data_IF_589462109541
#
_entry.id   IF_589462109541
#
_cell.length_a   1.000
_cell.length_b   1.000
_cell.length_c   1.000
_cell.angle_alpha   90.00
_cell.angle_beta   90.00
_cell.angle_gamma   90.00
#
_symmetry.space_group_name_H-M   'P 1'
#
loop_
_entity.id
_entity.type
_entity.pdbx_description
1 polymer ?
#
# COMPACT_ATOMS: atom_id res chain seq x y z
N UNK A 1 -9.32 -62.81 -52.40
CA UNK A 1 -9.03 -62.27 -51.75
C UNK A 1 -9.09 -60.26 -51.57
N UNK A 2 -9.68 -60.19 -50.42
CA UNK A 2 -10.49 -59.15 -49.97
C UNK A 2 -9.04 -57.94 -49.93
N UNK A 3 -9.22 -56.90 -50.35
CA UNK A 3 -8.19 -55.51 -50.15
C UNK A 3 -8.81 -54.29 -49.33
N UNK A 4 -8.29 -54.80 -48.00
CA UNK A 4 -8.31 -53.82 -46.98
C UNK A 4 -8.20 -52.59 -47.70
N UNK A 5 -8.84 -51.00 -47.41
CA UNK A 5 -8.63 -49.82 -47.22
C UNK A 5 -8.19 -49.54 -46.04
N UNK A 6 -7.51 -49.15 -45.80
CA UNK A 6 -6.89 -47.92 -44.77
C UNK A 6 -6.67 -46.76 -44.67
N UNK A 7 -8.38 -46.70 -44.35
CA UNK A 7 -8.73 -44.76 -44.18
C UNK A 7 -7.96 -44.32 -42.65
N UNK A 8 -6.90 -43.30 -43.59
CA UNK A 8 -6.26 -42.66 -42.48
C UNK A 8 -6.66 -41.30 -42.11
N UNK A 9 -7.40 -41.34 -40.31
CA UNK A 9 -7.91 -40.33 -39.32
C UNK A 9 -7.08 -39.15 -39.19
N UNK A 10 -7.00 -38.10 -39.86
CA UNK A 10 -6.00 -36.69 -39.34
C UNK A 10 -6.84 -36.37 -38.38
N UNK A 11 -6.00 -36.78 -37.20
CA UNK A 11 -6.39 -35.83 -36.17
C UNK A 11 -5.86 -34.26 -36.16
N UNK A 12 -6.75 -33.24 -36.37
CA UNK A 12 -6.81 -32.45 -36.17
C UNK A 12 -6.73 -32.05 -34.53
N UNK A 13 -5.30 -32.10 -34.00
CA UNK A 13 -5.61 -31.20 -32.61
C UNK A 13 -5.29 -29.73 -32.63
N UNK A 14 -6.85 -29.62 -31.90
CA UNK A 14 -7.18 -27.69 -31.70
C UNK A 14 -6.58 -27.81 -30.07
N UNK A 15 -5.23 -27.44 -30.82
CA UNK A 15 -4.81 -26.50 -29.21
C UNK A 15 -5.43 -25.31 -28.81
N UNK A 16 -6.49 -25.36 -27.86
CA UNK A 16 -6.56 -23.91 -27.23
C UNK A 16 -5.77 -23.71 -26.70
N UNK A 17 -4.87 -22.68 -27.38
CA UNK A 17 -4.30 -21.25 -26.20
C UNK A 17 -5.13 -21.15 -25.16
N UNK A 18 -4.97 -21.07 -24.01
CA UNK A 18 -5.44 -20.34 -23.01
C UNK A 18 -4.85 -18.89 -22.86
N UNK A 19 -5.75 -17.87 -23.40
CA UNK A 19 -5.44 -16.70 -23.67
C UNK A 19 -5.40 -16.12 -22.26
N UNK A 20 -4.55 -15.63 -22.18
CA UNK A 20 -4.28 -14.95 -20.46
C UNK A 20 -4.63 -13.33 -20.61
N UNK A 21 -5.68 -13.25 -20.39
CA UNK A 21 -6.15 -11.77 -20.45
C UNK A 21 -5.75 -10.73 -21.02
N UNK A 22 -4.34 -10.71 -21.08
CA UNK A 22 -3.27 -9.42 -21.45
C UNK A 22 -3.52 -8.74 -19.90
N UNK A 23 -4.16 -8.73 -18.48
CA UNK A 23 -4.25 -7.78 -17.74
C UNK A 23 -2.87 -7.91 -16.84
N UNK A 24 -1.94 -6.65 -16.87
CA UNK A 24 -1.01 -6.37 -16.41
C UNK A 24 -1.56 -5.74 -14.64
N UNK A 25 -1.03 -6.32 -13.48
CA UNK A 25 -1.42 -6.39 -12.39
C UNK A 25 -0.29 -5.75 -11.89
N UNK A 26 -0.33 -4.67 -11.14
CA UNK A 26 1.06 -3.37 -10.23
C UNK A 26 1.04 -3.96 -8.77
N UNK A 27 2.38 -4.47 -8.48
CA UNK A 27 2.76 -4.40 -6.97
C UNK A 27 2.50 -2.76 -5.99
N UNK A 28 1.35 -3.33 -5.05
CA UNK A 28 1.19 -2.24 -4.50
C UNK A 28 0.52 -0.91 -5.24
N UNK A 29 -0.71 -0.93 -5.74
CA UNK A 29 -1.05 0.03 -6.68
C UNK A 29 -1.53 1.31 -6.22
N UNK A 30 -1.74 0.91 -4.94
CA UNK A 30 -2.26 2.15 -3.69
C UNK A 30 -1.28 2.85 -3.14
N UNK A 31 0.13 2.69 -3.30
CA UNK A 31 1.02 3.08 -3.52
C UNK A 31 1.07 2.97 -1.68
N UNK A 32 0.76 2.45 -1.00
CA UNK A 32 0.59 2.12 0.36
C UNK A 32 1.97 1.89 1.30
N UNK A 33 2.30 2.37 2.39
CA UNK A 33 3.33 2.02 2.94
C UNK A 33 3.37 3.21 4.13
N UNK A 34 4.47 2.94 5.19
CA UNK A 34 4.77 4.31 6.31
C UNK A 34 4.93 5.44 5.55
N UNK A 35 4.06 6.65 5.85
CA UNK A 35 4.53 7.72 5.38
C UNK A 35 5.43 8.29 5.89
N UNK A 36 6.44 8.75 5.05
CA UNK A 36 7.88 9.30 4.97
C UNK A 36 8.40 9.95 3.97
N UNK A 37 9.19 11.36 4.19
CA UNK A 37 9.74 11.88 3.06
C UNK A 37 10.88 10.90 1.94
N UNK A 38 10.62 11.23 1.32
CA UNK A 38 12.15 11.08 -0.03
C UNK A 38 12.46 9.20 0.24
N UNK A 39 11.73 8.58 0.33
CA UNK A 39 11.56 7.06 0.02
C UNK A 39 10.39 6.77 -1.23
N UNK A 40 10.74 5.58 -1.72
CA UNK A 40 9.33 4.35 -2.51
C UNK A 40 9.01 4.00 -1.90
N UNK A 41 7.54 4.23 -1.88
CA UNK A 41 7.03 3.24 -1.17
C UNK A 41 7.09 1.61 -1.29
N UNK A 42 6.86 0.15 -0.42
CA UNK A 42 7.19 -0.84 -1.22
C UNK A 42 6.69 -1.78 -2.24
N UNK A 43 7.40 -2.20 -3.36
CA UNK A 43 6.97 -2.73 -4.44
C UNK A 43 7.50 -1.77 -5.53
N UNK A 44 7.95 -0.29 -5.29
CA UNK A 44 8.28 0.52 -6.18
C UNK A 44 9.68 0.98 -5.72
N UNK A 45 10.52 1.48 -6.67
CA UNK A 45 12.05 1.82 -6.63
C UNK A 45 11.78 3.49 -7.05
N UNK A 46 13.02 4.10 -6.33
CA UNK A 46 12.70 5.60 -6.72
C UNK A 46 13.67 5.03 -8.30
N UNK A 47 13.32 6.00 -9.10
CA UNK A 47 14.13 6.28 -9.89
C UNK A 47 14.10 7.60 -10.70
N UNK A 48 14.03 8.82 -9.24
CA UNK A 48 14.35 10.08 -9.31
C UNK A 48 15.87 10.33 -10.41
N UNK A 49 15.84 11.39 -10.49
CA UNK A 49 17.66 12.17 -10.74
C UNK A 49 18.39 12.04 -9.53
N UNK A 50 20.02 11.26 -9.92
CA UNK A 50 20.93 11.46 -8.87
C UNK A 50 20.91 12.49 -8.44
N UNK A 51 20.97 12.43 -7.17
CA UNK A 51 21.04 13.81 -6.37
C UNK A 51 20.00 14.59 -5.67
N UNK A 52 18.73 14.49 -6.16
CA UNK A 52 17.43 15.08 -5.90
C UNK A 52 16.83 14.02 -5.10
N UNK A 53 15.82 14.67 -4.19
CA UNK A 53 14.94 13.77 -3.44
C UNK A 53 14.02 12.88 -4.23
N UNK A 54 13.86 11.56 -3.53
CA UNK A 54 12.98 11.00 -4.22
C UNK A 54 11.78 11.33 -3.79
N UNK A 55 10.39 10.51 -4.48
CA UNK A 55 8.78 11.01 -4.03
C UNK A 55 8.98 10.37 -2.66
N UNK A 56 7.39 10.95 -2.37
CA UNK A 56 7.20 11.03 -0.97
C UNK A 56 6.06 9.78 -0.93
N UNK A 57 5.59 9.38 0.41
CA UNK A 57 4.65 9.09 0.84
C UNK A 57 3.75 9.50 1.83
N UNK A 58 2.69 9.90 1.25
CA UNK A 58 1.60 11.00 2.02
C UNK A 58 0.26 10.22 2.38
N UNK A 59 -0.54 11.29 2.96
CA UNK A 59 -0.57 12.31 3.83
C UNK A 59 0.84 12.09 4.81
N UNK A 60 1.76 12.92 5.25
CA UNK A 60 2.63 12.72 6.58
C UNK A 60 2.03 13.27 7.50
N UNK A 61 1.69 12.30 8.79
CA UNK A 61 1.25 12.69 9.79
C UNK A 61 1.63 14.29 10.18
N UNK A 62 2.45 14.47 9.65
CA UNK A 62 3.47 15.25 10.63
C UNK A 62 3.89 16.72 9.93
N UNK A 63 2.99 17.04 8.47
CA UNK A 63 2.97 18.06 7.44
C UNK A 63 4.59 18.64 7.21
N UNK A 64 5.60 17.68 6.98
CA UNK A 64 6.13 18.04 6.67
C UNK A 64 6.38 19.25 5.57
N UNK A 65 5.27 18.51 4.52
CA UNK A 65 5.41 19.61 3.48
C UNK A 65 4.13 20.28 3.38
N UNK A 66 3.32 20.01 4.36
CA UNK A 66 1.84 20.73 4.71
C UNK A 66 1.28 19.90 3.77
N UNK A 67 1.12 18.85 3.08
CA UNK A 67 0.28 18.06 2.72
C UNK A 67 -0.77 17.61 3.37
N UNK A 68 -1.72 17.85 3.35
CA UNK A 68 -3.04 17.01 4.34
C UNK A 68 -3.84 16.30 3.66
N UNK A 69 -4.19 16.28 1.93
CA UNK A 69 -5.36 15.47 1.57
C UNK A 69 -4.95 13.84 1.82
N UNK A 70 -6.26 13.88 2.46
CA UNK A 70 -6.53 12.41 2.74
C UNK A 70 -6.23 11.62 1.56
N UNK A 71 -5.66 10.45 2.05
CA UNK A 71 -5.66 9.25 0.38
C UNK A 71 -7.54 8.89 0.04
N UNK A 72 -7.23 8.67 -1.01
CA UNK A 72 -8.63 7.86 -1.97
C UNK A 72 -8.59 6.44 -1.52
N UNK A 73 -7.73 5.42 -1.41
CA UNK A 73 -8.05 4.15 -0.72
C UNK A 73 -7.04 4.11 -0.06
N UNK A 74 -7.65 3.24 1.01
CA UNK A 74 -6.72 2.79 2.26
C UNK A 74 -6.45 4.40 3.26
N UNK A 75 -4.67 4.49 3.03
CA UNK A 75 -4.52 5.07 4.00
C UNK A 75 -3.19 6.34 3.83
N UNK A 76 -2.81 6.03 2.46
CA UNK A 76 -1.40 6.61 2.38
C UNK A 76 -1.31 6.24 0.31
N UNK A 77 -0.43 7.39 0.18
CA UNK A 77 -0.67 7.56 -1.74
C UNK A 77 0.84 7.98 -1.91
N UNK A 78 1.03 7.92 -3.55
CA UNK A 78 2.43 8.70 -3.42
C UNK A 78 2.51 9.83 -3.64
N UNK A 79 3.08 10.88 -3.39
CA UNK A 79 3.19 12.01 -3.86
C UNK A 79 4.34 12.66 -4.91
N UNK A 80 4.35 13.08 -5.93
CA UNK A 80 5.81 13.25 -7.02
C UNK A 80 5.72 14.69 -6.63
N UNK A 81 6.96 15.21 -7.21
CA UNK A 81 7.09 16.99 -7.87
C UNK A 81 7.81 16.72 -8.88
N UNK A 82 7.65 17.94 -9.60
CA UNK A 82 8.51 18.53 -10.46
C UNK A 82 9.03 19.89 -9.74
N UNK A 83 10.63 19.88 -10.31
CA UNK A 83 11.25 21.09 -9.62
C UNK A 83 11.70 22.58 -10.59
N UNK A 84 12.27 23.17 -10.31
CA UNK A 84 12.60 24.64 -10.96
C UNK A 84 14.39 24.27 -11.91
N UNK A 85 14.49 23.18 -11.73
CA UNK A 85 15.77 23.28 -11.81
C UNK A 85 16.10 22.14 -13.36
N UNK A 86 14.54 21.67 -13.75
CA UNK A 86 14.47 20.74 -14.67
C UNK A 86 14.86 18.67 -14.21
N UNK A 87 14.70 18.58 -12.77
CA UNK A 87 14.39 17.28 -12.04
C UNK A 87 12.97 17.05 -11.46
N UNK A 88 12.83 15.79 -11.82
CA UNK A 88 11.08 15.30 -11.57
C UNK A 88 11.65 14.24 -10.54
N UNK A 89 10.42 13.90 -9.96
CA UNK A 89 10.77 12.63 -9.53
C UNK A 89 10.04 11.82 -10.25
N UNK A 90 10.33 10.16 -10.35
CA UNK A 90 10.08 8.87 -10.91
C UNK A 90 9.83 7.84 -9.55
N UNK A 91 9.52 6.46 -10.32
CA UNK A 91 9.05 5.50 -9.72
C UNK A 91 9.34 4.61 -10.75
N UNK A 92 9.77 3.36 -10.29
CA UNK A 92 9.49 1.60 -11.09
C UNK A 92 9.39 0.81 -10.93
N UNK A 93 8.92 -0.19 -11.39
CA UNK A 93 8.54 -1.43 -10.91
C UNK A 93 8.21 -2.50 -11.85
N UNK A 94 8.67 -3.62 -11.66
CA UNK A 94 8.64 -4.59 -12.79
C UNK A 94 7.28 -5.11 -13.12
N UNK A 95 6.69 -4.87 -13.96
CA UNK A 95 5.18 -5.92 -14.78
C UNK A 95 5.13 -7.64 -14.32
N UNK A 96 3.89 -8.31 -13.76
CA UNK A 96 3.59 -9.14 -13.67
C UNK A 96 3.47 -10.09 -15.23
N UNK A 97 3.64 -9.25 -16.09
CA UNK A 97 3.61 -9.66 -17.63
C UNK A 97 3.94 -8.40 -18.34
N UNK A 98 4.86 -8.96 -19.20
CA UNK A 98 5.05 -8.08 -20.13
C UNK A 98 4.24 -7.22 -21.38
N UNK A 99 4.63 -5.86 -21.27
CA UNK A 99 3.30 -5.33 -22.56
C UNK A 99 4.40 -5.42 -24.05
N UNK A 100 3.28 -5.79 -24.87
CA UNK A 100 3.41 -6.34 -26.27
C UNK A 100 3.49 -5.27 -26.88
N UNK A 101 5.00 -4.65 -28.03
CA UNK A 101 4.75 -3.85 -29.08
C UNK A 101 3.66 -3.80 -29.96
N UNK A 102 3.19 -2.36 -30.07
CA UNK A 102 1.61 -2.55 -30.87
C UNK A 102 0.48 -2.40 -30.37
N UNK A 103 0.46 -3.10 -29.34
CA UNK A 103 -1.15 -3.75 -28.24
C UNK A 103 -1.37 -1.83 -27.59
N UNK A 104 -2.45 -1.71 -27.73
CA UNK A 104 -2.69 -0.68 -26.45
C UNK A 104 -3.10 -1.32 -25.31
N UNK A 105 -3.29 -0.51 -24.26
CA UNK A 105 -3.58 -0.82 -23.30
C UNK A 105 -4.37 0.62 -22.24
N UNK A 106 -5.29 0.40 -21.23
CA UNK A 106 -5.57 1.12 -20.66
C UNK A 106 -5.01 1.22 -19.11
N UNK A 107 -4.68 2.45 -18.51
CA UNK A 107 -3.93 2.28 -17.33
C UNK A 107 -5.27 3.28 -16.48
N UNK A 108 -5.91 2.95 -15.81
CA UNK A 108 -6.98 3.90 -14.38
C UNK A 108 -6.28 3.99 -13.44
N UNK A 109 -6.31 5.07 -12.77
CA UNK A 109 -5.81 5.36 -11.26
C UNK A 109 -5.83 7.03 -11.18
N UNK A 110 -6.46 7.46 -9.65
CA UNK A 110 -6.54 8.98 -8.91
C UNK A 110 -5.52 9.10 -9.27
N UNK A 111 -5.96 10.40 -9.41
CA UNK A 111 -5.06 11.53 -9.68
C UNK A 111 -5.59 12.91 -8.66
N UNK A 112 -5.00 13.83 -8.21
CA UNK A 112 -5.21 14.46 -7.36
C UNK A 112 -3.96 15.71 -7.52
N UNK A 113 -4.13 16.80 -7.05
CA UNK A 113 -3.04 17.89 -6.49
C UNK A 113 -3.20 18.55 -4.84
N UNK A 114 -2.31 18.66 -3.95
CA UNK A 114 -2.40 19.33 -3.29
C UNK A 114 -2.30 21.09 -3.31
N UNK A 115 -3.09 21.40 -2.56
CA UNK A 115 -3.26 23.10 -2.15
C UNK A 115 -1.68 23.70 -1.97
N UNK A 116 -1.55 22.47 -0.50
CA UNK A 116 0.34 22.94 -0.42
C UNK A 116 0.94 22.05 -0.74
N UNK A 117 2.07 22.28 -0.85
CA UNK A 117 3.14 21.27 -1.16
C UNK A 117 4.39 21.97 -0.80
N UNK A 118 4.76 22.14 0.58
CA UNK A 118 6.08 23.49 0.99
C UNK A 118 7.17 22.22 0.64
N UNK A 119 8.06 23.01 -0.52
CA UNK A 119 10.02 22.18 -0.41
C UNK A 119 10.51 23.09 -1.15
N UNK A 120 11.80 22.76 -0.84
CA UNK A 120 12.92 23.69 -1.43
C UNK A 120 13.34 24.02 -2.59
N UNK A 121 12.68 25.04 -3.05
CA UNK A 121 13.50 25.31 -4.46
C UNK A 121 15.05 24.93 -4.68
N UNK A 122 15.36 24.15 -6.24
CA UNK A 122 16.59 24.12 -6.15
C UNK A 122 17.15 25.13 -7.06
N UNK A 123 16.79 26.42 -7.17
CA UNK A 123 17.39 27.70 -7.66
C UNK A 123 17.77 28.25 -6.99
N UNK A 124 16.74 28.50 -5.95
CA UNK A 124 17.01 29.79 -4.82
C UNK A 124 16.89 29.33 -3.05
N UNK A 125 16.87 27.83 -2.57
CA UNK A 125 16.94 27.19 -1.53
C UNK A 125 16.15 28.07 -0.74
N UNK A 126 15.29 28.57 -0.91
CA UNK A 126 14.05 29.18 -0.62
C UNK A 126 12.91 28.28 -0.56
N UNK A 127 11.90 28.12 0.64
CA UNK A 127 10.76 27.38 0.81
C UNK A 127 9.73 28.07 0.09
N UNK A 128 9.56 27.20 -1.09
CA UNK A 128 8.71 27.41 -2.56
C UNK A 128 7.07 26.31 -1.86
N UNK A 129 6.43 26.62 -2.93
CA UNK A 129 4.82 26.08 -3.04
C UNK A 129 4.75 25.51 -4.18
N UNK A 130 5.08 23.99 -4.14
CA UNK A 130 4.93 23.20 -5.54
C UNK A 130 3.42 23.10 -6.14
N UNK A 131 3.01 24.24 -6.04
CA UNK A 131 1.47 24.06 -7.07
C UNK A 131 1.32 24.47 -7.96
N UNK A 132 2.24 24.51 -9.23
CA UNK A 132 1.75 24.33 -10.67
C UNK A 132 1.74 22.86 -11.39
N UNK A 133 0.29 22.86 -11.87
CA UNK A 133 -0.18 22.18 -12.64
C UNK A 133 0.92 20.99 -13.27
N UNK A 134 1.32 19.79 -13.05
CA UNK A 134 1.07 19.04 -14.05
C UNK A 134 0.95 17.58 -14.55
N UNK A 135 1.28 16.67 -15.50
CA UNK A 135 1.27 15.54 -16.02
C UNK A 135 1.79 14.00 -14.83
N UNK A 136 1.17 13.18 -15.29
CA UNK A 136 1.54 11.91 -15.39
C UNK A 136 2.39 11.37 -16.51
N UNK A 137 3.44 11.02 -16.54
CA UNK A 137 3.80 10.36 -17.37
C UNK A 137 4.44 9.14 -17.40
N UNK A 138 3.86 8.14 -18.31
CA UNK A 138 4.28 6.68 -17.89
C UNK A 138 5.06 6.11 -19.16
N UNK A 139 5.79 5.76 -18.65
CA UNK A 139 7.28 4.69 -19.49
C UNK A 139 7.55 2.96 -19.46
N UNK A 140 7.95 2.69 -20.59
CA UNK A 140 7.97 1.77 -20.67
C UNK A 140 9.62 1.60 -20.31
N UNK A 141 10.24 -0.12 -19.58
CA UNK A 141 11.56 -0.09 -19.63
C UNK A 141 12.04 -1.38 -19.80
N UNK A 142 13.37 -1.76 -19.77
CA UNK A 142 13.77 -3.10 -19.80
C UNK A 142 14.35 -3.80 -18.20
N UNK A 143 14.57 -2.61 -17.23
CA UNK A 143 15.13 -2.74 -15.83
C UNK A 143 14.40 -1.61 -15.32
N UNK A 144 13.80 -2.03 -14.04
CA UNK A 144 13.52 -0.81 -12.67
C UNK A 144 13.59 0.58 -12.86
N UNK A 145 14.84 1.39 -13.59
CA UNK A 145 15.07 2.44 -13.70
C UNK A 145 15.31 3.15 -15.14
N UNK A 146 15.30 2.19 -15.65
CA UNK A 146 15.37 2.02 -17.56
C UNK A 146 14.33 3.35 -18.11
N UNK A 147 15.13 4.09 -18.20
CA UNK A 147 14.18 5.54 -18.69
C UNK A 147 14.04 5.14 -20.26
N UNK A 148 13.14 3.94 -20.93
CA UNK A 148 12.76 3.86 -22.11
C UNK A 148 11.96 5.16 -22.80
N UNK A 149 10.95 4.53 -23.34
CA UNK A 149 9.77 5.47 -24.05
C UNK A 149 8.74 5.64 -23.19
N UNK A 150 8.20 7.54 -23.72
CA UNK A 150 7.19 7.40 -23.53
C UNK A 150 5.72 6.50 -24.20
N UNK A 151 5.07 5.75 -23.04
CA UNK A 151 4.01 4.86 -23.72
C UNK A 151 2.40 5.84 -23.71
N UNK A 152 2.86 6.55 -22.87
CA UNK A 152 1.39 7.73 -22.28
C UNK A 152 1.69 8.68 -21.37
N UNK A 153 0.76 9.42 -21.45
CA UNK A 153 0.11 10.82 -20.80
C UNK A 153 -0.97 11.10 -19.73
N UNK A 154 -0.99 11.30 -18.74
CA UNK A 154 -1.98 12.19 -18.74
C UNK A 154 -2.48 13.47 -19.33
N UNK A 155 -3.77 14.02 -19.14
CA UNK A 155 -3.81 15.34 -19.59
C UNK A 155 -3.50 16.34 -18.47
N UNK A 156 -3.25 17.88 -18.24
CA UNK A 156 -2.95 18.16 -17.32
C UNK A 156 -3.87 18.39 -16.01
N UNK A 157 -3.27 17.75 -15.00
CA UNK A 157 -3.77 17.66 -13.62
C UNK A 157 -3.70 18.73 -12.89
N UNK A 158 -5.03 19.37 -13.06
CA UNK A 158 -5.13 20.39 -12.20
C UNK A 158 -6.89 20.41 -10.68
N UNK A 159 -6.71 19.47 -11.10
CA UNK A 159 -8.08 18.98 -9.84
C UNK A 159 -7.67 18.70 -8.15
N UNK A 160 -8.04 19.22 -7.43
CA UNK A 160 -7.75 18.98 -6.05
C UNK A 160 -8.17 18.26 -5.68
N UNK A 161 -9.20 17.78 -5.81
CA UNK A 161 -10.07 16.41 -5.60
C UNK A 161 -10.03 15.44 -6.12
N UNK A 162 -9.29 14.15 -5.66
CA UNK A 162 -9.38 12.51 -6.03
C UNK A 162 -10.36 12.66 -7.60
N UNK A 163 -10.02 12.53 -8.98
CA UNK A 163 -10.94 11.86 -9.46
C UNK A 163 -9.64 10.86 -10.45
N UNK A 164 -10.52 9.77 -11.21
CA UNK A 164 -10.37 8.96 -12.09
C UNK A 164 -9.45 9.13 -13.23
N UNK A 165 -8.63 8.94 -13.55
CA UNK A 165 -7.72 9.33 -15.23
C UNK A 165 -7.54 8.14 -15.95
N UNK A 166 -7.79 8.03 -17.19
CA UNK A 166 -7.85 7.05 -17.94
C UNK A 166 -7.25 7.31 -18.93
N UNK A 167 -6.07 6.38 -19.10
CA UNK A 167 -4.53 6.57 -19.96
C UNK A 167 -4.23 6.03 -20.34
N UNK A 168 -4.24 5.98 -22.23
CA UNK A 168 -3.96 5.11 -23.20
C UNK A 168 -2.16 4.81 -22.70
N UNK A 169 -1.76 3.80 -23.32
CA UNK A 169 -0.59 3.59 -23.25
C UNK A 169 -0.17 2.23 -24.98
N UNK A 170 0.69 2.70 -25.57
CA UNK A 170 1.04 2.44 -26.85
C UNK A 170 2.71 2.21 -26.88
N UNK A 171 2.96 1.08 -26.12
CA UNK A 171 4.26 0.86 -26.18
C UNK A 171 4.71 0.29 -27.74
N UNK A 172 5.71 0.88 -28.14
CA UNK A 172 6.49 0.63 -29.66
C UNK A 172 7.64 -0.75 -29.26
N UNK A 173 7.66 -1.23 -28.24
CA UNK A 173 8.59 -2.10 -28.05
C UNK A 173 8.21 -2.86 -26.66
N UNK A 174 8.26 -4.47 -26.67
CA UNK A 174 8.17 -5.15 -25.64
C UNK A 174 8.68 -4.58 -24.11
N UNK A 175 7.73 -4.22 -23.45
CA UNK A 175 8.27 -3.71 -22.28
C UNK A 175 8.71 -4.69 -20.84
N UNK A 176 8.77 -4.69 -20.04
CA UNK A 176 8.78 -5.79 -19.13
C UNK A 176 8.83 -4.89 -17.93
N UNK A 177 9.02 -3.61 -17.53
CA UNK A 177 9.38 -2.73 -16.34
C UNK A 177 7.92 -1.36 -16.68
N UNK A 178 7.35 -0.83 -16.35
CA UNK A 178 6.94 0.52 -16.12
C UNK A 178 7.61 1.75 -14.80
N UNK A 179 7.75 2.58 -15.64
CA UNK A 179 7.92 3.97 -15.17
C UNK A 179 7.19 4.89 -14.76
N UNK A 180 6.25 5.24 -13.57
CA UNK A 180 5.30 6.55 -13.19
C UNK A 180 6.38 7.84 -13.04
N UNK A 181 5.99 9.37 -13.52
CA UNK A 181 7.08 10.28 -13.63
C UNK A 181 5.77 11.33 -13.62
N UNK A 182 6.14 12.31 -12.78
CA UNK A 182 5.65 13.53 -12.83
C UNK A 182 6.47 14.34 -13.54
N UNK A 183 5.79 14.93 -14.60
CA UNK A 183 5.92 15.71 -15.44
C UNK A 183 5.38 17.28 -15.63
N UNK A 184 6.15 17.81 -16.57
CA UNK A 184 6.08 19.05 -16.49
C UNK A 184 4.47 19.54 -17.94
N UNK A 185 3.87 20.62 -18.08
CA UNK A 185 2.64 20.69 -19.22
C UNK A 185 4.26 20.69 -20.09
N UNK A 186 3.25 20.48 -21.28
CA UNK A 186 4.17 21.22 -22.55
C UNK A 186 3.25 21.73 -23.83
N UNK A 187 3.99 22.67 -24.20
CA UNK A 187 5.65 23.05 -24.03
C UNK A 187 5.69 23.99 -22.98
N UNK A 188 7.09 24.03 -22.09
CA UNK A 188 7.63 24.94 -21.29
C UNK A 188 8.51 26.20 -21.72
N UNK A 189 8.81 26.69 -21.07
CA UNK A 189 10.06 27.55 -21.51
C UNK A 189 10.67 27.82 -20.17
N UNK A 190 10.49 27.67 -19.31
CA UNK A 190 10.73 27.41 -18.07
C UNK A 190 10.81 26.61 -17.15
N UNK A 191 11.48 25.49 -17.00
CA UNK A 191 10.84 24.30 -15.35
C UNK A 191 10.29 25.06 -13.82
N UNK A 192 9.47 24.37 -13.42
CA UNK A 192 8.88 25.30 -12.46
C UNK A 192 8.10 23.87 -10.93
N UNK A 193 8.03 24.75 -10.10
CA UNK A 193 7.88 23.46 -8.92
C UNK A 193 6.47 22.98 -9.16
N UNK A 194 6.23 21.84 -9.18
CA UNK A 194 4.45 20.99 -9.37
C UNK A 194 4.37 20.01 -8.54
N UNK A 195 2.79 19.34 -8.23
CA UNK A 195 2.76 18.89 -7.58
C UNK A 195 1.73 17.31 -8.04
N UNK A 196 1.78 16.00 -7.87
CA UNK A 196 1.22 15.50 -8.63
C UNK A 196 0.73 14.37 -6.93
N UNK A 197 -0.47 13.68 -7.21
CA UNK A 197 -0.83 12.77 -6.25
C UNK A 197 -1.43 11.31 -6.54
N UNK A 198 -0.81 10.41 -6.55
CA UNK A 198 -0.99 9.05 -7.34
C UNK A 198 -1.44 7.99 -6.07
N UNK A 199 -2.92 7.63 -6.45
CA UNK A 199 -3.50 6.28 -5.43
C UNK A 199 -4.46 5.58 -6.65
N UNK A 200 -4.83 4.58 -5.90
CA UNK A 200 -5.56 3.42 -6.33
C UNK A 200 -5.56 2.99 -7.69
N UNK A 201 -4.59 2.95 -8.61
CA UNK A 201 -3.94 2.46 -9.45
C UNK A 201 -4.60 0.89 -10.25
N UNK A 202 -5.61 0.79 -11.07
CA UNK A 202 -6.40 -0.08 -11.34
C UNK A 202 -5.36 -1.28 -12.01
N UNK A 203 -5.46 -2.68 -12.63
CA UNK A 203 -5.19 -3.53 -13.26
C UNK A 203 -5.19 -2.93 -14.21
N UNK A 204 -3.74 -2.96 -15.24
CA UNK A 204 -3.94 -2.08 -16.95
C UNK A 204 -4.44 -3.37 -17.77
N UNK A 205 -4.85 -2.79 -18.43
CA UNK A 205 -5.99 -3.69 -19.20
C UNK A 205 -5.49 -3.64 -21.06
N UNK A 206 -6.06 -4.27 -21.89
CA UNK A 206 -5.72 -4.32 -23.42
C UNK A 206 -6.60 -3.32 -24.10
N UNK A 207 -6.90 -2.95 -24.99
CA UNK A 207 -7.84 -2.34 -25.60
C UNK A 207 -7.49 -2.02 -26.60
N UNK A 208 -8.50 -1.00 -27.49
CA UNK A 208 -8.62 -1.20 -28.73
C UNK A 208 -7.67 0.11 -29.10
N UNK A 209 -6.68 0.13 -30.19
CA UNK A 209 -5.80 1.47 -30.01
C UNK A 209 -6.92 2.68 -30.45
N UNK A 210 -7.55 2.65 -31.67
CA UNK A 210 -8.51 3.61 -31.91
C UNK A 210 -9.98 3.99 -30.84
N UNK A 211 -10.30 3.17 -29.68
CA UNK A 211 -10.89 3.74 -28.79
C UNK A 211 -10.81 4.86 -27.80
N UNK A 212 -12.05 5.44 -28.03
CA UNK A 212 -11.92 7.04 -27.30
C UNK A 212 -12.67 6.27 -25.97
N UNK A 213 -11.13 6.59 -24.94
CA UNK A 213 -11.41 6.03 -23.48
C UNK A 213 -12.70 7.20 -22.62
N UNK A 214 -12.30 8.15 -23.29
CA UNK A 214 -13.30 9.44 -22.64
C UNK A 214 -14.75 9.40 -23.44
N UNK A 215 -15.27 8.49 -24.31
CA UNK A 215 -16.44 8.41 -24.61
C UNK A 215 -17.54 8.08 -23.89
N UNK A 216 -18.51 9.37 -23.82
CA UNK A 216 -19.89 8.98 -22.87
C UNK A 216 -20.47 7.25 -22.65
N UNK A 217 -20.57 6.73 -21.61
CA UNK A 217 -21.30 5.67 -21.80
C UNK A 217 -20.32 4.29 -21.23
N UNK A 218 -19.28 4.48 -21.13
CA UNK A 218 -18.14 3.33 -20.52
C UNK A 218 -18.62 3.38 -18.93
N UNK A 219 -18.59 2.35 -18.73
CA UNK A 219 -18.99 1.96 -16.72
C UNK A 219 -18.06 2.44 -16.38
N UNK A 220 -18.44 2.99 -14.90
CA UNK A 220 -17.71 3.44 -13.58
C UNK A 220 -17.96 1.77 -12.99
N UNK A 221 -16.53 0.97 -13.33
CA UNK A 221 -16.53 -0.08 -12.39
C UNK A 221 -15.85 0.16 -10.84
N UNK A 222 -16.89 0.38 -10.35
CA UNK A 222 -17.18 0.98 -9.16
C UNK A 222 -18.38 0.53 -7.88
N UNK A 223 -19.64 -0.01 -8.61
CA UNK A 223 -20.55 -0.51 -7.98
C UNK A 223 -21.03 -1.93 -7.72
N UNK A 224 -20.03 -2.96 -9.02
CA UNK A 224 -20.74 -3.89 -8.39
C UNK A 224 -19.63 -4.93 -8.39
N UNK A 225 -19.17 -5.89 -6.71
CA UNK A 225 -18.68 -7.22 -6.83
C UNK A 225 -18.44 -6.64 -5.24
N UNK A 226 -19.60 -6.58 -3.98
CA UNK A 226 -19.70 -7.32 -2.73
C UNK A 226 -20.74 -8.46 -2.83
N UNK A 227 -20.70 -9.14 -3.48
CA UNK A 227 -21.96 -10.47 -3.17
C UNK A 227 -21.05 -11.53 -2.35
N UNK A 228 -21.20 -11.22 -0.78
CA UNK A 228 -20.90 -12.12 0.29
C UNK A 228 -21.49 -13.44 0.08
N UNK A 229 -21.06 -14.79 -0.12
CA UNK A 229 -21.47 -16.03 -0.22
C UNK A 229 -21.20 -16.40 1.55
N UNK A 230 -21.61 -16.62 2.29
CA UNK A 230 -21.81 -17.53 3.20
C UNK A 230 -21.81 -19.09 2.99
N UNK A 231 -21.08 -20.22 3.81
CA UNK A 231 -22.11 -21.34 4.28
C UNK A 231 -22.13 -21.35 5.61
N UNK A 232 -23.27 -22.24 5.64
CA UNK A 232 -23.96 -22.66 6.70
C UNK A 232 -22.92 -23.95 7.54
N UNK A 233 -23.83 -24.36 8.81
CA UNK A 233 -23.83 -25.12 10.06
C UNK A 233 -23.58 -26.55 9.26
N UNK A 234 -22.84 -27.70 10.56
CA UNK A 234 -23.29 -27.74 11.90
C UNK A 234 -22.08 -29.29 11.10
N UNK A 235 -22.08 -29.58 12.95
CA UNK A 235 -22.03 -31.32 12.92
C UNK A 235 -20.29 -31.68 13.38
N UNK A 236 -20.76 -32.00 15.26
CA UNK A 236 -19.49 -33.01 15.70
C UNK A 236 -20.76 -34.15 16.33
N UNK A 237 -19.88 -35.22 17.03
CA UNK A 237 -19.13 -35.24 17.99
C UNK A 237 -17.84 -36.73 17.30
N UNK A 238 -16.95 -37.37 18.21
CA UNK A 238 -16.58 -37.36 19.52
C UNK A 238 -15.47 -38.31 20.27
N UNK A 239 -15.60 -38.29 20.89
CA UNK A 239 -14.73 -39.64 21.89
C UNK A 239 -13.19 -39.80 22.32
N UNK A 240 -12.63 -39.06 22.63
CA UNK A 240 -11.84 -39.74 23.95
C UNK A 240 -10.93 -40.82 24.53
N UNK A 241 -10.12 -41.03 25.66
CA UNK A 241 -8.64 -40.82 25.63
C UNK A 241 -7.89 -42.03 26.19
N UNK A 242 -6.10 -41.78 25.96
CA UNK A 242 -5.19 -42.32 27.54
C UNK A 242 -3.96 -42.16 26.55
N UNK A 243 -3.04 -42.56 27.18
CA UNK A 243 -2.55 -41.67 28.37
C UNK A 243 -0.85 -41.44 28.50
N UNK A 244 -1.12 -40.55 29.97
CA UNK A 244 0.09 -39.79 30.05
C UNK A 244 1.45 -40.69 30.72
N UNK A 245 2.86 -40.59 30.17
CA UNK A 245 3.41 -40.26 31.55
C UNK A 245 4.86 -39.62 31.47
N UNK A 246 5.22 -39.10 32.77
CA UNK A 246 6.22 -37.69 32.73
C UNK A 246 7.50 -37.82 32.79
N UNK A 247 8.00 -36.36 31.98
CA UNK A 247 9.19 -36.22 32.73
C UNK A 247 9.68 -34.98 33.00
N UNK A 248 10.14 -34.24 34.28
CA UNK A 248 10.55 -33.35 34.74
C UNK A 248 11.70 -32.74 34.44
N UNK A 249 11.98 -31.28 34.47
CA UNK A 249 13.25 -30.67 34.27
C UNK A 249 14.14 -30.34 33.40
N UNK A 250 14.63 -29.56 33.04
CA UNK A 250 15.15 -28.61 33.24
C UNK A 250 14.99 -26.85 33.14
N UNK A 251 15.43 -25.80 34.36
CA UNK A 251 14.88 -24.60 33.49
C UNK A 251 15.98 -23.77 32.36
N UNK A 252 15.43 -23.26 31.52
CA UNK A 252 16.53 -22.49 30.50
C UNK A 252 16.18 -21.20 31.36
N UNK A 253 17.24 -20.36 31.26
CA UNK A 253 17.68 -18.74 31.72
C UNK A 253 16.37 -17.85 31.37
N UNK A 254 15.53 -17.11 31.93
CA UNK A 254 15.03 -16.06 30.85
C UNK A 254 16.28 -15.02 30.65
N UNK A 255 15.52 -15.00 29.54
CA UNK A 255 16.09 -13.52 28.54
C UNK A 255 15.56 -12.60 29.73
N UNK A 256 16.31 -11.25 29.56
CA UNK A 256 15.38 -10.10 30.44
C UNK A 256 14.39 -9.19 29.33
N UNK A 257 13.26 -9.68 29.69
CA UNK A 257 12.24 -8.78 29.58
C UNK A 257 12.46 -7.31 28.99
N UNK A 258 12.60 -6.67 27.88
CA UNK A 258 12.39 -5.10 28.05
C UNK A 258 11.51 -4.72 28.76
N UNK A 259 11.94 -3.34 29.02
CA UNK A 259 10.63 -2.98 30.07
C UNK A 259 9.31 -2.22 29.30
N UNK A 260 7.97 -3.21 29.66
CA UNK A 260 6.89 -2.66 29.54
C UNK A 260 6.59 -1.43 30.12
N UNK A 261 6.24 -0.48 29.03
CA UNK A 261 5.82 0.84 29.23
C UNK A 261 4.72 0.85 28.97
N UNK A 262 3.59 1.02 30.17
CA UNK A 262 2.35 1.38 29.58
C UNK A 262 2.01 2.79 28.99
N UNK A 263 1.10 3.01 28.41
CA UNK A 263 0.87 4.44 27.56
C UNK A 263 0.37 5.41 28.75
N UNK A 264 1.00 6.42 28.53
CA UNK A 264 0.32 7.88 29.30
C UNK A 264 0.85 7.61 30.49
N UNK A 265 2.10 7.58 30.88
CA UNK A 265 3.14 7.72 32.34
C UNK A 265 3.87 9.00 32.20
N UNK A 266 4.51 8.78 30.78
CA UNK A 266 5.36 10.23 30.99
C UNK A 266 5.91 10.49 29.27
N UNK A 267 5.90 11.86 28.87
CA UNK A 267 5.96 12.60 27.80
C UNK A 267 7.80 12.60 27.56
N UNK A 268 8.33 12.98 28.19
CA UNK A 268 9.44 12.85 28.68
C UNK A 268 10.81 12.02 28.26
N UNK A 269 9.80 10.54 28.27
CA UNK A 269 10.34 9.49 27.59
C UNK A 269 10.35 9.28 26.87
N UNK A 270 9.42 9.36 25.78
CA UNK A 270 8.89 9.33 24.26
C UNK A 270 9.96 8.86 23.69
N UNK A 271 10.38 7.81 22.46
CA UNK A 271 11.61 7.92 21.69
C UNK A 271 11.29 7.63 20.67
N UNK A 272 11.50 8.49 19.40
CA UNK A 272 11.05 7.77 18.04
C UNK A 272 11.39 6.26 17.58
N UNK A 273 11.14 5.58 17.51
CA UNK A 273 10.57 4.24 17.22
C UNK A 273 10.74 3.67 18.58
N UNK A 274 10.34 3.76 19.72
CA UNK A 274 9.94 3.35 20.68
C UNK A 274 8.75 2.46 20.04
N UNK A 275 8.67 1.14 20.45
CA UNK A 275 7.51 0.29 20.17
C UNK A 275 6.99 0.00 21.72
N UNK A 276 5.53 0.58 22.05
CA UNK A 276 4.79 -0.18 22.74
C UNK A 276 3.84 -1.49 22.56
N UNK A 277 3.53 -2.56 23.59
CA UNK A 277 3.20 -3.33 23.28
C UNK A 277 1.63 -3.27 23.68
N UNK A 278 0.72 -3.61 23.18
CA UNK A 278 -0.83 -2.97 24.11
C UNK A 278 -1.44 -4.58 24.67
N UNK A 279 -1.63 -4.82 25.69
CA UNK A 279 -2.04 -5.92 26.15
C UNK A 279 -3.74 -5.86 26.12
N UNK A 280 -4.47 -7.10 25.65
CA UNK A 280 -5.56 -7.09 25.78
C UNK A 280 -6.80 -6.62 24.68
N UNK A 281 -6.06 -6.09 23.67
CA UNK A 281 -6.46 -6.03 22.02
C UNK A 281 -6.89 -7.22 21.49
N UNK A 282 -8.34 -7.57 21.58
CA UNK A 282 -8.70 -8.41 20.98
C UNK A 282 -9.54 -8.78 20.08
N UNK A 283 -9.68 -9.61 18.77
CA UNK A 283 -10.70 -9.70 17.64
C UNK A 283 -10.99 -10.78 17.88
N UNK A 284 -12.68 -10.85 16.89
CA UNK A 284 -12.77 -11.95 16.89
C UNK A 284 -12.43 -13.13 15.79
N UNK A 285 -12.69 -14.33 15.96
CA UNK A 285 -11.96 -15.14 15.37
C UNK A 285 -11.91 -14.92 13.54
N UNK A 286 -10.14 -15.12 13.36
CA UNK A 286 -10.44 -15.15 11.36
C UNK A 286 -10.86 -13.63 11.08
N UNK A 287 -11.30 -12.82 12.11
CA UNK A 287 -11.71 -11.32 11.64
C UNK A 287 -10.92 -10.26 12.17
N UNK A 288 -11.38 -8.73 11.73
CA UNK A 288 -10.52 -7.50 12.45
C UNK A 288 -11.72 -6.72 12.92
N UNK A 289 -12.82 -7.51 13.39
CA UNK A 289 -14.13 -7.35 14.29
C UNK A 289 -13.89 -7.14 16.29
N UNK A 290 -13.22 -5.55 16.08
CA UNK A 290 -12.55 -6.01 17.63
C UNK A 290 -13.69 -6.42 18.48
N UNK A 291 -13.00 -6.90 19.77
CA UNK A 291 -14.13 -7.26 20.72
C UNK A 291 -14.12 -6.09 22.34
N UNK A 292 -15.40 -6.10 23.12
CA UNK A 292 -15.72 -5.65 23.89
C UNK A 292 -14.29 -5.15 24.92
N UNK A 293 -14.19 -6.91 25.13
CA UNK A 293 -12.81 -6.35 25.98
C UNK A 293 -11.77 -5.58 25.82
N UNK A 294 -11.39 -5.07 24.25
CA UNK A 294 -10.35 -4.00 23.71
C UNK A 294 -11.22 -3.00 24.09
N UNK A 295 -11.72 -2.65 24.78
CA UNK A 295 -12.41 -0.81 25.25
C UNK A 295 -11.99 -0.23 25.79
N UNK A 296 -11.40 -0.98 27.24
CA UNK A 296 -10.33 -0.31 27.86
C UNK A 296 -8.39 -0.22 27.53
N UNK A 297 -8.33 -1.01 26.69
CA UNK A 297 -7.13 -0.65 25.94
C UNK A 297 -6.79 0.07 24.96
N UNK A 298 -7.95 0.03 24.27
CA UNK A 298 -8.06 1.49 23.25
C UNK A 298 -8.53 2.80 23.76
N UNK A 299 -9.13 2.84 24.76
CA UNK A 299 -9.02 3.88 25.59
C UNK A 299 -8.30 4.73 26.29
N UNK A 300 -6.99 3.64 26.57
CA UNK A 300 -5.73 4.15 27.30
C UNK A 300 -4.92 4.55 25.83
N UNK A 301 -5.14 4.02 24.80
CA UNK A 301 -4.35 4.44 23.57
C UNK A 301 -5.08 5.84 23.27
N UNK A 302 -6.44 6.47 23.15
CA UNK A 302 -7.26 7.46 22.60
C UNK A 302 -6.76 8.16 23.54
N UNK A 303 -6.84 8.15 25.08
CA UNK A 303 -6.16 9.34 26.30
C UNK A 303 -4.58 9.91 25.76
N UNK A 304 -3.86 8.45 25.75
CA UNK A 304 -2.36 8.67 25.26
C UNK A 304 -2.55 10.04 23.95
N UNK A 305 -3.02 9.77 22.76
CA UNK A 305 -2.99 10.53 21.83
C UNK A 305 -3.64 11.99 22.04
N UNK A 306 -4.25 11.65 22.97
CA UNK A 306 -5.83 12.96 22.54
C UNK A 306 -4.67 13.75 24.00
N UNK A 307 -3.80 13.44 24.84
CA UNK A 307 -2.64 14.15 25.68
C UNK A 307 -1.81 14.58 25.13
N UNK A 308 -1.34 13.90 23.84
CA UNK A 308 0.07 13.86 22.68
C UNK A 308 -0.56 14.43 21.87
N UNK A 309 -0.99 15.32 21.13
CA UNK A 309 -1.50 16.02 20.18
C UNK A 309 -0.10 16.03 19.05
N UNK A 310 0.91 15.77 18.87
CA UNK A 310 2.08 16.35 18.73
C UNK A 310 2.88 15.25 18.71
N UNK A 311 2.36 14.09 18.91
CA UNK A 311 2.74 12.85 18.65
C UNK A 311 1.89 12.08 17.43
N UNK A 312 3.14 11.66 16.48
CA UNK A 312 2.18 10.45 15.39
C UNK A 312 3.01 9.41 15.65
N UNK A 313 1.60 7.94 16.05
CA UNK A 313 2.49 6.79 15.90
C UNK A 313 1.66 5.59 14.75
N UNK A 314 2.26 4.59 14.75
CA UNK A 314 1.86 3.58 14.14
C UNK A 314 1.10 2.64 14.87
N UNK A 315 -0.16 2.06 14.36
CA UNK A 315 -0.82 1.29 15.22
C UNK A 315 0.00 -0.41 14.17
N UNK A 316 0.44 -1.01 14.87
CA UNK A 316 1.08 -2.39 13.91
C UNK A 316 0.05 -3.58 14.19
N UNK A 317 -0.26 -4.21 13.70
CA UNK A 317 -1.22 -5.34 13.32
C UNK A 317 -0.21 -6.50 13.34
N UNK A 318 -0.20 -7.40 13.86
CA UNK A 318 0.44 -8.87 13.79
C UNK A 318 -0.17 -10.15 13.77
N UNK A 319 -0.12 -10.92 12.88
CA UNK A 319 -0.80 -12.20 12.53
C UNK A 319 0.15 -13.38 13.15
N UNK A 320 -0.96 -14.29 13.20
CA UNK A 320 -0.17 -15.84 13.99
C UNK A 320 0.81 -16.14 12.66
N UNK A 321 2.10 -16.98 13.59
CA UNK A 321 2.59 -17.58 12.71
C UNK A 321 1.91 -18.58 11.81
N UNK A 322 1.12 -19.16 12.34
CA UNK A 322 0.60 -20.57 11.28
C UNK A 322 -0.15 -20.21 10.03
N UNK A 323 -0.76 -19.01 9.76
CA UNK A 323 -1.14 -18.37 8.85
C UNK A 323 -0.75 -18.29 7.59
N UNK A 324 -0.95 -18.19 6.61
CA UNK A 324 -0.43 -18.28 5.12
C UNK A 324 0.31 -16.75 4.67
N UNK A 325 1.47 -16.44 4.45
CA UNK A 325 1.90 -15.35 4.49
C UNK A 325 0.82 -14.44 3.83
N UNK A 326 -0.22 -14.66 2.71
CA UNK A 326 -0.71 -13.19 2.21
C UNK A 326 -2.23 -12.99 3.49
N UNK A 327 -2.59 -14.02 3.46
CA UNK A 327 -4.12 -13.72 4.67
C UNK A 327 -3.37 -13.36 6.14
N UNK A 328 -2.11 -13.60 6.30
CA UNK A 328 -1.41 -12.60 7.38
C UNK A 328 -1.29 -11.32 7.40
N UNK A 329 -0.75 -11.36 6.09
CA UNK A 329 -0.51 -9.48 5.74
C UNK A 329 -1.77 -8.84 5.79
N UNK A 330 -2.89 -9.20 4.65
CA UNK A 330 -3.97 -9.01 5.21
C UNK A 330 -4.84 -9.16 6.39
N UNK A 331 -4.93 -9.39 6.53
CA UNK A 331 -5.60 -9.70 7.85
C UNK A 331 -5.01 -8.82 9.39
N UNK A 332 -4.02 -8.71 9.57
CA UNK A 332 -2.83 -7.88 10.02
C UNK A 332 -2.99 -5.91 9.59
N UNK A 333 -3.34 -5.90 8.83
CA UNK A 333 -3.29 -4.53 8.12
C UNK A 333 -4.86 -4.15 8.74
N UNK A 334 -6.08 -5.45 8.63
CA UNK A 334 -7.48 -5.43 8.60
C UNK A 334 -7.17 -4.91 10.01
N UNK A 335 -6.87 -5.33 10.59
CA UNK A 335 -7.16 -5.11 12.41
C UNK A 335 -6.03 -4.36 12.58
N UNK A 336 -5.23 -3.32 12.22
CA UNK A 336 -4.67 -2.02 12.39
C UNK A 336 -5.81 -1.47 12.27
N UNK A 337 -6.31 -1.21 11.40
CA UNK A 337 -7.40 0.12 10.52
C UNK A 337 -8.37 -0.43 11.40
N UNK A 338 -9.04 -1.46 12.11
CA UNK A 338 -10.15 -1.37 13.27
C UNK A 338 -9.95 -0.75 14.21
N UNK A 339 -8.68 -0.98 14.28
CA UNK A 339 -8.18 -0.14 15.82
C UNK A 339 -8.43 1.26 15.81
N UNK A 340 -7.54 1.67 14.66
CA UNK A 340 -7.92 3.23 14.18
C UNK A 340 -8.99 3.83 13.83
N UNK A 341 -10.12 2.86 13.45
CA UNK A 341 -11.50 3.21 12.86
C UNK A 341 -12.11 3.80 14.37
N UNK A 342 -11.83 2.50 15.21
CA UNK A 342 -12.25 2.99 16.42
C UNK A 342 -11.62 3.95 17.34
N UNK A 343 -10.79 4.41 16.97
CA UNK A 343 -9.85 5.73 17.73
C UNK A 343 -10.82 6.64 17.42
N UNK A 344 -10.41 6.60 15.86
CA UNK A 344 -11.49 7.79 15.28
C UNK A 344 -12.67 8.25 16.05
N UNK A 345 -13.49 7.62 15.87
CA UNK A 345 -14.71 7.04 17.02
C UNK A 345 -14.66 7.87 18.34
N UNK A 346 -13.57 8.20 18.86
CA UNK A 346 -12.95 8.67 19.87
C UNK A 346 -12.71 10.24 19.86
N UNK A 347 -12.48 11.09 18.59
CA UNK A 347 -12.20 12.02 18.48
C UNK A 347 -10.95 12.58 18.10
N UNK A 348 -9.82 10.97 17.97
CA UNK A 348 -8.52 11.01 17.67
C UNK A 348 -8.33 11.41 16.39
N UNK A 349 -7.69 12.63 16.16
CA UNK A 349 -7.42 12.29 14.83
C UNK A 349 -7.02 11.23 14.13
N UNK A 350 -7.43 10.81 12.66
CA UNK A 350 -6.62 10.10 11.67
C UNK A 350 -4.98 10.69 11.33
N UNK A 351 -4.74 11.54 11.58
CA UNK A 351 -3.82 12.58 11.22
C UNK A 351 -2.71 12.31 12.31
N UNK A 352 -2.83 11.20 13.33
CA UNK A 352 -2.01 11.58 14.33
C UNK A 352 -1.23 9.59 14.35
N UNK A 353 -2.18 8.98 13.36
CA UNK A 353 -2.40 7.33 13.38
C UNK A 353 -2.13 6.91 12.19
N UNK A 354 -1.25 5.36 12.31
CA UNK A 354 -0.97 4.88 10.83
C UNK A 354 -1.12 3.36 10.73
N UNK A 355 -1.80 3.12 9.84
CA UNK A 355 -2.05 1.43 10.24
C UNK A 355 -0.59 0.70 9.20
N UNK A 356 -0.34 -0.36 10.11
CA UNK A 356 0.53 -1.41 9.56
C UNK A 356 0.52 -2.52 9.73
N UNK A 357 -0.02 -3.29 8.93
CA UNK A 357 -0.09 -5.10 9.08
C UNK A 357 1.13 -5.74 8.66
N UNK A 358 1.86 -6.11 9.65
CA UNK A 358 3.34 -6.98 9.54
C UNK A 358 2.98 -8.70 9.55
N UNK A 359 1.40 -9.16 9.17
CA UNK A 359 1.38 -10.64 8.93
C UNK A 359 2.34 -11.24 9.92
N UNK A 360 3.08 -12.22 9.31
CA UNK A 360 3.11 -13.01 10.35
C UNK A 360 5.08 -12.56 10.13
N UNK A 361 5.45 -11.74 9.52
CA UNK A 361 6.81 -11.31 8.98
C UNK A 361 7.51 -10.81 10.45
N UNK A 362 7.36 -10.72 11.53
CA UNK A 362 7.70 -10.22 13.22
C UNK A 362 7.31 -10.91 14.65
N UNK A 363 7.41 -12.12 13.99
CA UNK A 363 7.01 -13.02 15.01
C UNK A 363 7.89 -13.18 16.30
N UNK A 364 7.32 -13.09 17.82
CA UNK A 364 7.73 -12.73 18.69
C UNK A 364 8.39 -14.08 19.57
N UNK A 365 7.45 -15.01 18.72
CA UNK A 365 8.15 -16.50 19.06
C UNK A 365 7.57 -17.61 17.91
N UNK A 366 8.42 -18.62 17.76
CA UNK A 366 7.68 -19.51 16.57
C UNK A 366 7.71 -20.46 16.66
N UNK A 367 7.30 -21.51 17.79
CA UNK A 367 6.83 -22.47 18.61
C UNK A 367 5.46 -22.49 18.29
N UNK A 368 5.07 -23.38 17.79
CA UNK A 368 3.33 -24.35 17.75
C UNK A 368 2.78 -24.05 18.94
N UNK A 369 2.39 -23.38 19.41
CA UNK A 369 1.43 -23.58 20.64
C UNK A 369 0.67 -22.32 20.74
N UNK A 370 -0.29 -22.68 21.02
CA UNK A 370 -1.54 -21.80 21.44
C UNK A 370 -1.23 -20.85 21.98
N UNK A 371 -0.06 -20.88 23.29
CA UNK A 371 0.37 -19.79 23.74
C UNK A 371 1.47 -18.55 22.63
N UNK A 372 1.96 -19.21 22.24
CA UNK A 372 2.68 -18.16 21.30
C UNK A 372 1.83 -17.91 20.07
N UNK A 373 1.05 -18.74 19.63
CA UNK A 373 0.11 -18.16 18.99
C UNK A 373 -0.49 -16.76 19.01
N UNK A 374 -1.02 -16.73 20.54
CA UNK A 374 -1.60 -15.40 21.00
C UNK A 374 -0.67 -14.39 21.30
N UNK A 375 0.48 -14.62 21.62
CA UNK A 375 1.43 -13.66 21.54
C UNK A 375 1.49 -12.61 20.10
N UNK A 376 1.59 -13.91 18.89
CA UNK A 376 2.09 -13.66 17.73
C UNK A 376 0.83 -12.27 17.15
N UNK A 377 -0.38 -12.47 18.30
CA UNK A 377 -1.81 -12.03 17.55
C UNK A 377 -1.91 -10.78 18.06
N UNK A 378 -0.60 -9.66 18.25
CA UNK A 378 -1.06 -8.84 19.00
C UNK A 378 -1.13 -7.62 17.97
N UNK A 379 -1.22 -5.88 18.78
CA UNK A 379 -1.38 -5.24 18.64
C UNK A 379 -0.15 -4.27 18.80
N UNK A 380 0.70 -3.39 18.21
CA UNK A 380 1.75 -2.31 19.00
C UNK A 380 1.49 -0.56 18.31
N UNK A 381 1.65 0.20 19.17
CA UNK A 381 1.84 1.49 18.74
C UNK A 381 3.19 1.89 18.87
N UNK A 382 4.17 2.02 18.18
CA UNK A 382 5.50 2.79 17.55
C UNK A 382 5.45 4.15 17.37
N UNK A 383 6.25 4.50 18.34
CA UNK A 383 6.07 6.10 18.38
C UNK A 383 6.90 6.27 16.40
N UNK A 384 6.38 7.31 15.83
CA UNK A 384 6.96 7.48 14.40
C UNK A 384 7.41 9.30 14.68
N UNK A 385 6.44 9.94 15.49
CA UNK A 385 7.17 11.22 15.41
C UNK A 385 7.10 11.78 16.45
N UNK A 386 7.88 12.68 17.56
CA UNK A 386 7.68 13.46 18.44
C UNK A 386 7.56 14.92 17.93
N UNK A 387 6.72 15.63 17.78
CA UNK A 387 6.92 16.89 16.75
C UNK A 387 7.48 17.54 18.46
N UNK A 388 8.97 18.83 18.29
CA UNK A 388 9.15 19.14 19.17
C UNK A 388 8.76 20.82 19.46
N UNK A 389 7.65 20.87 20.94
CA UNK A 389 7.25 22.21 20.66
C UNK A 389 8.16 23.64 20.60
N UNK A 390 8.20 24.09 19.32
CA UNK A 390 9.02 25.35 19.31
C UNK A 390 8.82 26.47 20.85
#
# INVERSE_FOLDING_TARGET
MRYFYLSWLLLIGYAVAAQTDGTITLVNPSFEDMPRVGAAPKGWTDCGFPGESAVDIQPDPLREFKVVKPAYHQYTYLGMVTRDNDTHERVGQRMNVAMVAGQCYELRIQLARSELYMSKSRLTDNDENYITPIKLRIRGGFDVCDIGEVMGESPLVSNWNWKEYRIKLKPQRDYTYIVLEAFYRQPILFPYNGNILLDDAKPITVVDCDEDLDAPGRDNPGEDALAEEEPDTDDTPGVRPRPATPSQSNRRPQEPKAPVVELGKTRGELKIGQVFEIENITFRANSAELERESEAALTEIADFLRHNTDVVVEIGGHASYRAGPVYASRISQERAIAVIDYLNSLDIGTSQMLPRGYGRSRPVCIEDTEECNQRNQRVEVKILKVRSSR
#
